data_IF_422483810266
#
_entry.id   IF_422483810266
#
_cell.length_a   1.000
_cell.length_b   1.000
_cell.length_c   1.000
_cell.angle_alpha   90.00
_cell.angle_beta   90.00
_cell.angle_gamma   90.00
#
_symmetry.space_group_name_H-M   'P 1'
#
loop_
_entity.id
_entity.type
_entity.pdbx_description
1 polymer ?
#
# COMPACT_ATOMS: atom_id res chain seq x y z
N UNK A 1 25.93 21.53 2.63
CA UNK A 1 25.85 20.49 3.04
C UNK A 1 24.70 19.48 3.11
N UNK A 2 24.85 18.11 2.48
CA UNK A 2 24.13 17.33 2.03
C UNK A 2 22.89 16.80 2.97
N UNK A 3 21.72 17.44 2.71
CA UNK A 3 20.82 16.32 4.23
C UNK A 3 20.40 15.57 3.73
N UNK A 4 20.92 13.91 4.74
CA UNK A 4 20.37 13.08 4.46
C UNK A 4 19.37 13.02 4.99
N UNK A 5 18.08 12.34 3.82
CA UNK A 5 16.53 12.29 4.34
C UNK A 5 16.35 10.69 5.21
N UNK A 6 15.70 10.81 6.25
CA UNK A 6 15.85 9.46 6.90
C UNK A 6 14.74 9.03 6.54
N UNK A 7 14.73 7.61 5.22
CA UNK A 7 13.76 7.01 4.28
C UNK A 7 13.11 5.84 5.55
N UNK A 8 12.29 5.38 6.22
CA UNK A 8 12.14 4.54 6.85
C UNK A 8 12.28 2.94 6.00
N UNK A 9 13.06 2.00 6.21
CA UNK A 9 13.05 1.17 4.70
C UNK A 9 13.25 -0.17 5.63
N UNK A 10 12.23 -0.96 5.57
CA UNK A 10 12.13 -2.70 6.26
C UNK A 10 11.86 -3.29 4.37
N UNK A 11 12.83 -3.95 5.00
CA UNK A 11 13.28 -5.62 3.91
C UNK A 11 12.47 -6.59 4.56
N UNK A 12 11.86 -7.80 4.00
CA UNK A 12 11.52 -9.18 4.29
C UNK A 12 11.43 -10.13 3.06
N UNK A 13 12.24 -11.08 3.40
CA UNK A 13 12.38 -11.75 1.93
C UNK A 13 12.46 -13.22 2.89
N UNK A 14 11.93 -14.09 1.98
CA UNK A 14 11.32 -15.29 2.55
C UNK A 14 11.12 -16.26 1.53
N UNK A 15 12.25 -17.31 1.20
CA UNK A 15 12.10 -18.28 -0.14
C UNK A 15 11.22 -18.97 0.06
N UNK A 16 10.65 -19.49 1.37
CA UNK A 16 9.54 -20.75 1.02
C UNK A 16 8.52 -20.80 1.70
N UNK A 17 8.04 -20.18 2.91
CA UNK A 17 7.11 -20.01 4.22
C UNK A 17 6.49 -19.02 3.92
N UNK A 18 5.08 -19.25 4.28
CA UNK A 18 4.04 -18.15 4.72
C UNK A 18 4.32 -16.83 5.28
N UNK A 19 4.65 -15.46 4.42
CA UNK A 19 4.54 -14.48 5.34
C UNK A 19 3.33 -14.27 5.89
N UNK A 20 3.48 -13.87 7.62
CA UNK A 20 2.21 -13.30 8.15
C UNK A 20 2.95 -12.29 8.93
N UNK A 21 2.07 -10.81 8.64
CA UNK A 21 2.40 -9.70 9.12
C UNK A 21 1.90 -8.49 9.42
N UNK A 22 1.67 -7.61 10.78
CA UNK A 22 0.94 -6.72 10.76
C UNK A 22 2.27 -5.86 11.15
N UNK A 23 1.73 -4.63 10.28
CA UNK A 23 2.58 -3.96 10.75
C UNK A 23 2.07 -2.40 10.72
N UNK A 24 2.43 -1.83 12.10
CA UNK A 24 2.00 -0.38 12.68
C UNK A 24 3.09 0.51 11.78
N UNK A 25 2.36 1.68 11.34
CA UNK A 25 3.80 2.77 10.88
C UNK A 25 3.32 4.01 11.81
N UNK A 26 4.35 4.08 12.64
CA UNK A 26 4.76 5.20 13.44
C UNK A 26 5.79 6.55 12.96
N UNK A 27 4.97 7.11 13.61
CA UNK A 27 6.10 8.46 13.01
C UNK A 27 5.89 9.28 14.68
N UNK A 28 7.07 10.22 14.91
CA UNK A 28 7.63 10.93 16.19
C UNK A 28 8.33 12.12 15.99
N UNK A 29 8.20 12.84 14.71
CA UNK A 29 8.30 13.87 14.09
C UNK A 29 7.55 15.22 13.09
N UNK A 30 7.58 16.15 14.29
CA UNK A 30 5.92 16.69 14.04
C UNK A 30 6.61 18.75 13.62
N UNK A 31 7.87 17.98 13.10
CA UNK A 31 9.31 19.49 13.19
C UNK A 31 9.87 19.71 11.65
N UNK A 32 9.63 18.65 10.89
CA UNK A 32 10.17 19.16 9.60
C UNK A 32 8.97 19.05 8.36
N UNK A 33 9.45 19.87 7.17
CA UNK A 33 8.97 19.68 5.60
C UNK A 33 8.71 18.40 4.88
N UNK A 34 8.55 17.18 5.53
CA UNK A 34 8.36 16.13 4.97
C UNK A 34 6.76 15.78 5.01
N UNK A 35 6.59 14.96 4.31
CA UNK A 35 5.44 14.51 4.15
C UNK A 35 4.28 14.07 5.87
N UNK A 36 3.49 14.83 6.16
CA UNK A 36 3.20 15.06 7.26
C UNK A 36 2.46 14.10 7.87
N UNK A 37 3.11 12.76 8.31
CA UNK A 37 3.04 11.48 8.72
C UNK A 37 4.19 10.78 8.52
N UNK A 38 5.17 11.21 7.83
CA UNK A 38 6.17 10.14 7.59
C UNK A 38 6.26 9.56 6.67
N UNK A 39 7.44 9.19 5.72
CA UNK A 39 7.85 7.91 4.14
C UNK A 39 8.05 6.84 4.36
N UNK A 40 7.61 5.46 4.61
CA UNK A 40 8.07 3.93 4.87
C UNK A 40 7.92 3.27 3.33
N UNK A 41 9.35 2.80 3.11
CA UNK A 41 9.40 2.27 2.33
C UNK A 41 9.38 0.13 2.72
N UNK A 42 8.28 -0.75 2.42
CA UNK A 42 8.24 -1.71 2.82
C UNK A 42 8.63 -2.96 1.30
N UNK A 43 9.36 -3.94 1.18
CA UNK A 43 9.05 -5.25 0.92
C UNK A 43 9.22 -5.98 1.01
N UNK A 44 8.23 -7.13 0.52
CA UNK A 44 7.74 -8.79 1.28
C UNK A 44 7.80 -9.38 0.27
N UNK A 45 8.35 -10.43 0.19
CA UNK A 45 8.67 -11.85 -1.04
C UNK A 45 9.04 -13.53 -0.68
N UNK A 46 8.02 -13.76 -0.95
CA UNK A 46 8.11 -15.40 -0.85
C UNK A 46 7.69 -16.15 -2.72
N UNK A 47 8.50 -17.27 -2.59
CA UNK A 47 7.83 -17.78 -3.79
C UNK A 47 7.02 -19.30 -3.57
N UNK A 48 6.76 -19.41 -2.61
CA UNK A 48 5.86 -20.63 -2.20
C UNK A 48 4.99 -20.64 -1.33
N UNK A 49 4.92 -19.33 -0.32
CA UNK A 49 3.89 -19.69 0.69
C UNK A 49 3.10 -17.87 0.23
N UNK A 50 2.16 -18.57 1.13
CA UNK A 50 1.30 -17.05 1.30
C UNK A 50 1.58 -15.95 1.56
N UNK A 51 1.49 -15.38 1.14
CA UNK A 51 1.91 -13.48 1.53
C UNK A 51 0.50 -12.37 1.74
N UNK A 52 0.66 -12.61 3.27
CA UNK A 52 -0.67 -12.47 4.51
C UNK A 52 -0.02 -10.77 5.04
N UNK A 53 0.08 -9.11 4.44
CA UNK A 53 0.08 -8.39 4.98
C UNK A 53 -0.94 -7.84 5.33
N UNK A 54 -0.68 -6.58 6.76
CA UNK A 54 -1.62 -5.84 6.94
C UNK A 54 -1.30 -4.99 8.12
N UNK A 55 -1.47 -3.75 7.08
CA UNK A 55 -0.95 -2.22 8.15
C UNK A 55 -2.58 -1.89 8.73
N UNK A 56 -2.58 -2.38 10.24
CA UNK A 56 -3.95 -1.45 11.21
C UNK A 56 -3.77 -0.60 11.67
N UNK A 57 -2.21 0.79 11.54
CA UNK A 57 -2.32 1.96 11.70
C UNK A 57 -1.04 2.11 11.07
N UNK A 58 -1.57 3.45 10.27
CA UNK A 58 -0.84 4.35 9.59
C UNK A 58 -1.18 6.14 9.75
N UNK A 59 -0.35 6.60 9.76
CA UNK A 59 -0.50 8.09 9.73
C UNK A 59 -0.92 8.80 9.44
N UNK A 60 -1.84 9.53 9.33
CA UNK A 60 -2.69 10.44 8.35
C UNK A 60 -1.54 11.54 7.42
N UNK A 61 -2.15 11.85 5.93
CA UNK A 61 -0.79 12.40 5.02
C UNK A 61 1.02 11.72 5.32
N UNK A 62 0.88 10.24 5.75
CA UNK A 62 2.10 9.47 5.27
C UNK A 62 1.90 8.64 4.07
N UNK A 63 3.43 8.78 3.81
CA UNK A 63 3.61 8.00 2.30
C UNK A 63 3.89 6.48 2.73
N UNK A 64 3.42 5.50 1.90
CA UNK A 64 3.65 4.00 1.76
C UNK A 64 4.09 3.83 0.43
N UNK A 65 5.27 3.26 0.62
CA UNK A 65 5.81 2.59 -0.85
C UNK A 65 5.71 0.97 -0.12
N UNK A 66 4.60 0.17 -0.77
CA UNK A 66 4.85 -1.08 -0.71
C UNK A 66 5.41 -2.05 -1.67
N UNK A 67 5.97 -3.01 -1.80
CA UNK A 67 5.47 -4.40 -3.04
C UNK A 67 6.02 -5.38 -2.32
N UNK A 68 4.69 -5.87 -2.94
CA UNK A 68 4.58 -7.25 -2.22
C UNK A 68 4.73 -8.29 -3.49
N UNK A 69 5.42 -9.44 -3.37
CA UNK A 69 5.45 -10.23 -4.28
C UNK A 69 5.52 -11.97 -4.24
N UNK A 70 4.46 -12.47 -5.21
CA UNK A 70 4.56 -14.27 -4.05
C UNK A 70 4.53 -14.99 -5.71
N UNK A 71 5.31 -15.90 -6.05
CA UNK A 71 4.78 -17.30 -7.22
C UNK A 71 4.05 -17.79 -6.65
N UNK A 72 3.42 -18.47 -7.35
CA UNK A 72 2.99 -20.07 -6.43
C UNK A 72 1.69 -20.25 -5.66
N UNK A 73 1.49 -19.06 -4.48
CA UNK A 73 0.64 -18.57 -4.02
C UNK A 73 -0.51 -17.65 -3.86
N UNK A 74 -1.17 -17.24 -2.87
CA UNK A 74 -1.97 -16.27 -2.62
C UNK A 74 -1.09 -14.77 -2.41
N UNK A 75 -1.52 -13.40 -2.42
CA UNK A 75 -1.53 -12.36 -1.99
C UNK A 75 -2.29 -11.86 -0.65
N UNK A 76 -2.59 -11.50 0.06
CA UNK A 76 -3.35 -10.71 0.96
C UNK A 76 -3.02 -9.76 1.51
N UNK A 77 -4.06 -8.34 1.56
CA UNK A 77 -3.02 -6.94 1.70
C UNK A 77 -4.52 -6.35 2.13
N UNK A 78 -4.29 -5.90 3.50
CA UNK A 78 -4.91 -5.36 4.10
C UNK A 78 -4.25 -3.75 4.28
N UNK A 79 -5.13 -2.82 3.71
CA UNK A 79 -4.13 -0.89 4.19
C UNK A 79 -5.05 -0.65 5.25
N UNK A 80 -4.28 0.29 5.66
CA UNK A 80 -5.44 1.26 6.93
C UNK A 80 -6.04 2.13 6.23
N UNK A 81 -6.67 2.88 6.58
CA UNK A 81 -7.88 3.77 6.37
C UNK A 81 -6.92 5.15 6.09
N UNK A 82 -6.18 5.40 6.74
CA UNK A 82 -5.40 6.49 6.51
C UNK A 82 -4.27 6.26 5.34
N UNK A 83 -3.87 5.50 4.29
CA UNK A 83 -3.67 5.19 3.02
C UNK A 83 -4.18 6.12 2.21
N UNK A 84 -3.78 7.02 1.27
CA UNK A 84 -4.11 7.52 0.20
C UNK A 84 -2.78 7.67 -0.85
N UNK A 85 -3.16 7.36 -1.97
CA UNK A 85 -2.39 7.11 -2.86
C UNK A 85 -2.69 6.10 -4.26
N UNK A 86 -1.48 5.46 -4.93
CA UNK A 86 -1.85 4.93 -6.00
C UNK A 86 -1.47 3.16 -5.30
N UNK A 87 -2.37 2.26 -6.68
CA UNK A 87 -2.44 0.41 -6.66
C UNK A 87 -2.06 -0.12 -7.79
N UNK A 88 -1.57 -0.83 -7.46
CA UNK A 88 -1.63 -1.53 -8.70
C UNK A 88 -1.43 -3.56 -8.17
N UNK A 89 -2.59 -3.98 -8.75
CA UNK A 89 -2.40 -5.31 -8.52
C UNK A 89 -2.82 -6.20 -9.52
N UNK A 90 -2.00 -7.18 -9.66
CA UNK A 90 -1.92 -8.54 -10.83
C UNK A 90 -1.57 -10.07 -10.24
N UNK A 91 -2.04 -10.35 -11.11
CA UNK A 91 -2.05 -11.80 -10.62
C UNK A 91 -1.84 -12.92 -12.29
N UNK A 92 -1.21 -13.96 -12.38
CA UNK A 92 -0.75 -15.03 -13.32
C UNK A 92 -1.93 -15.64 -13.93
N UNK A 93 -2.69 -15.98 -12.21
CA UNK A 93 -3.20 -17.58 -11.87
C UNK A 93 -4.99 -17.35 -11.76
N UNK A 94 -5.09 -16.22 -11.13
CA UNK A 94 -6.47 -16.44 -10.81
C UNK A 94 -7.51 -14.50 -10.90
N UNK A 95 -8.32 -14.62 -10.35
CA UNK A 95 -9.03 -13.10 -10.06
C UNK A 95 -8.43 -12.19 -9.32
N UNK A 96 -8.01 -10.93 -9.33
CA UNK A 96 -8.24 -9.92 -8.15
C UNK A 96 -9.25 -9.66 -7.49
N UNK A 97 -9.30 -9.61 -6.50
CA UNK A 97 -10.61 -9.37 -5.58
C UNK A 97 -9.92 -7.93 -4.78
N UNK A 98 -10.88 -6.69 -4.66
CA UNK A 98 -10.53 -5.69 -3.93
C UNK A 98 -12.01 -5.15 -3.21
N UNK A 99 -11.38 -5.13 -1.70
CA UNK A 99 -12.56 -4.19 -0.84
C UNK A 99 -12.10 -3.15 -1.05
N UNK A 100 -13.19 -1.70 -1.03
CA UNK A 100 -12.97 -0.23 -0.75
C UNK A 100 -13.22 -0.11 0.37
N UNK A 101 -13.99 -0.72 0.95
CA UNK A 101 -14.78 -0.53 1.99
C UNK A 101 -15.68 1.04 2.25
N UNK A 102 -16.23 0.95 3.54
CA UNK A 102 -16.58 2.33 3.79
C UNK A 102 -16.00 2.50 5.37
N UNK A 103 -14.92 3.21 5.27
CA UNK A 103 -14.01 3.55 6.56
C UNK A 103 -14.37 4.95 6.94
N UNK A 104 -14.59 5.26 8.11
CA UNK A 104 -14.45 6.98 9.06
C UNK A 104 -12.83 7.46 8.17
N UNK A 105 -13.20 8.66 8.27
CA UNK A 105 -12.25 9.59 7.82
C UNK A 105 -11.38 9.86 8.54
N UNK A 106 -9.58 9.22 8.77
CA UNK A 106 -8.70 8.76 9.60
C UNK A 106 -8.51 10.56 10.27
N UNK A 107 -8.37 11.27 9.67
CA UNK A 107 -8.21 12.77 10.08
C UNK A 107 -9.33 13.09 10.79
N UNK A 108 -10.67 12.97 11.07
CA UNK A 108 -11.43 13.59 12.02
C UNK A 108 -12.16 15.08 11.06
N UNK A 109 -11.98 15.25 9.75
CA UNK A 109 -12.62 16.45 9.28
C UNK A 109 -13.86 16.03 8.46
N UNK A 110 -14.17 15.16 8.29
CA UNK A 110 -15.74 14.60 7.79
C UNK A 110 -15.28 14.68 5.96
N UNK A 111 -14.20 14.41 5.66
CA UNK A 111 -13.71 13.55 4.31
C UNK A 111 -14.70 12.47 3.74
N UNK A 112 -14.59 12.53 2.58
CA UNK A 112 -15.15 11.27 2.17
C UNK A 112 -13.82 10.25 1.62
N UNK A 113 -14.14 9.03 1.03
CA UNK A 113 -13.07 7.92 0.98
C UNK A 113 -13.32 7.98 -0.61
N UNK A 114 -12.57 8.44 -1.21
CA UNK A 114 -12.76 8.23 -2.91
C UNK A 114 -11.84 6.91 -3.49
N UNK A 115 -12.24 5.59 -3.97
CA UNK A 115 -11.08 4.87 -4.52
C UNK A 115 -12.10 4.59 -5.99
N UNK A 116 -10.97 5.46 -6.97
CA UNK A 116 -10.89 4.91 -8.46
C UNK A 116 -10.81 4.01 -8.97
N UNK A 117 -10.85 3.62 -9.42
CA UNK A 117 -10.43 1.73 -10.49
C UNK A 117 -10.09 2.42 -11.78
N UNK A 118 -9.35 2.09 -12.18
CA UNK A 118 -9.12 2.63 -13.45
C UNK A 118 -9.39 0.98 -14.15
N UNK A 119 -10.62 0.68 -15.47
CA UNK A 119 -10.59 -0.47 -15.99
C UNK A 119 -9.67 -1.42 -16.28
N UNK A 120 -9.57 -2.48 -15.53
CA UNK A 120 -8.49 -3.38 -15.61
C UNK A 120 -9.04 -4.98 -16.26
N UNK A 121 -8.25 -6.13 -16.17
CA UNK A 121 -8.80 -7.32 -16.72
C UNK A 121 -9.59 -8.08 -15.25
N UNK A 122 -9.81 -9.13 -15.35
CA UNK A 122 -10.40 -10.06 -14.14
C UNK A 122 -8.83 -10.49 -13.47
N UNK A 123 -7.50 -10.60 -14.01
CA UNK A 123 -6.07 -10.28 -13.44
C UNK A 123 -5.03 -9.46 -12.92
N UNK A 124 -6.02 -7.87 -13.63
CA UNK A 124 -4.83 -7.02 -13.34
C UNK A 124 -6.00 -5.73 -12.56
N UNK A 125 -5.95 -5.13 -11.76
CA UNK A 125 -6.84 -3.61 -11.18
C UNK A 125 -5.67 -2.59 -10.58
N UNK A 126 -5.72 -1.65 -11.12
CA UNK A 126 -4.83 -0.73 -10.57
C UNK A 126 -5.86 0.91 -10.69
N UNK A 127 -5.54 1.49 -9.81
CA UNK A 127 -6.47 2.95 -9.47
C UNK A 127 -5.68 3.69 -8.20
N UNK A 128 -6.31 4.81 -7.71
CA UNK A 128 -5.68 5.48 -6.87
C UNK A 128 -7.28 5.62 -5.12
N UNK A 129 -7.02 6.02 -3.94
CA UNK A 129 -7.45 6.31 -2.92
C UNK A 129 -7.24 7.24 -2.45
N UNK A 130 -7.81 8.43 -2.19
CA UNK A 130 -7.76 9.39 -1.69
C UNK A 130 -9.61 10.06 -0.79
N UNK A 131 -9.28 10.78 0.29
CA UNK A 131 -9.84 11.57 1.08
C UNK A 131 -10.38 13.23 0.77
N UNK A 132 -11.44 13.43 0.28
CA UNK A 132 -11.73 14.64 -0.18
C UNK A 132 -13.02 14.35 -1.04
N UNK A 133 -12.72 15.36 -1.95
CA UNK A 133 -13.90 15.51 -3.60
C UNK A 133 -12.80 15.29 -4.89
N UNK A 134 -13.02 14.98 -5.57
CA UNK A 134 -12.34 14.61 -6.90
C UNK A 134 -12.14 15.78 -7.77
N UNK A 135 -13.11 17.20 -7.37
CA UNK A 135 -12.14 18.37 -8.00
C UNK A 135 -10.58 18.99 -7.43
N UNK A 136 -11.04 18.47 -6.18
CA UNK A 136 -9.44 18.93 -5.14
C UNK A 136 -8.60 18.04 -4.96
N UNK A 137 -8.53 16.93 -6.01
CA UNK A 137 -7.60 15.97 -5.75
C UNK A 137 -6.13 16.31 -6.59
N UNK A 138 -5.72 17.32 -6.15
CA UNK A 138 -3.90 17.38 -7.12
C UNK A 138 -2.80 16.09 -7.18
N UNK A 139 -3.27 15.67 -8.77
CA UNK A 139 -2.32 14.24 -9.07
C UNK A 139 -0.97 14.58 -9.35
N UNK A 140 -0.55 15.85 -8.77
CA UNK A 140 1.17 16.13 -8.68
C UNK A 140 1.76 16.07 -7.59
N UNK A 141 0.66 15.89 -6.50
CA UNK A 141 0.84 15.56 -4.81
C UNK A 141 1.30 14.22 -4.49
N UNK A 142 2.70 13.84 -4.06
CA UNK A 142 3.33 12.78 -3.09
C UNK A 142 2.80 12.51 -2.75
N UNK A 143 2.25 10.94 -3.47
CA UNK A 143 1.40 9.94 -2.56
C UNK A 143 1.83 8.77 -2.14
N UNK A 144 1.26 7.67 -1.61
CA UNK A 144 2.12 6.57 -1.29
C UNK A 144 1.97 5.52 -2.33
N UNK A 145 2.88 4.35 -2.91
CA UNK A 145 2.65 3.54 -4.15
C UNK A 145 2.31 2.02 -3.42
N UNK A 146 1.45 1.52 -3.83
CA UNK A 146 1.22 -0.20 -3.64
C UNK A 146 1.42 -1.04 -4.82
N UNK A 147 2.18 -1.91 -4.88
CA UNK A 147 2.38 -2.78 -6.22
C UNK A 147 2.17 -4.04 -5.33
N UNK A 148 1.34 -4.73 -5.48
CA UNK A 148 0.97 -6.31 -5.58
C UNK A 148 1.02 -7.01 -6.43
N UNK A 149 1.73 -8.08 -6.53
CA UNK A 149 1.85 -9.57 -7.84
C UNK A 149 1.90 -10.25 -7.25
N UNK A 150 1.10 -11.22 -8.24
CA UNK A 150 1.42 -13.22 -7.85
C UNK A 150 1.72 -13.23 -9.13
N UNK A 151 2.88 -14.15 -9.71
CA UNK A 151 3.96 -14.31 -10.64
C UNK A 151 3.28 -15.79 -11.26
N UNK A 152 3.29 -16.72 -10.67
CA UNK A 152 3.80 -18.29 -10.49
C UNK A 152 5.70 -18.47 -11.19
N UNK A 153 5.90 -19.70 -10.78
CA UNK A 153 7.05 -20.19 -12.07
C UNK A 153 6.49 -21.56 -12.36
N UNK A 154 6.38 -21.50 -13.95
CA UNK A 154 6.78 -22.57 -14.31
C UNK A 154 7.78 -23.35 -14.36
N UNK A 155 8.34 -24.26 -13.46
CA UNK A 155 9.18 -24.81 -13.93
C UNK A 155 8.87 -26.25 -14.75
#
# INVERSE_FOLDING_TARGET
>A
MELLIPISTSQMMIHTSRITSRISLLTTHDQRPQPKGGHFIVRAATSNGRLNISYPTTPVNSLLDFTGETSNSSADVALDAAFEGTFAISTSNSHVDLDDGTPSDPSGKGRKRIVHQTQGSSKAVSGYAFWGNEKDHDRNVETGHVVVSTSNVSV
#
